data_IF_176128137851
#
_entry.id   IF_176128137851
#
_cell.length_a   1.000
_cell.length_b   1.000
_cell.length_c   1.000
_cell.angle_alpha   90.00
_cell.angle_beta   90.00
_cell.angle_gamma   90.00
#
_symmetry.space_group_name_H-M   'P 1'
#
loop_
_entity.id
_entity.type
_entity.pdbx_description
1 polymer ?
#
# COMPACT_ATOMS: atom_id res chain seq x y z
N UNK A 1 9.92 3.01 12.56
CA UNK A 1 9.05 3.00 14.14
C UNK A 1 8.59 4.77 13.02
N UNK A 2 7.10 4.67 13.87
CA UNK A 2 6.17 5.45 13.54
C UNK A 2 6.64 6.59 14.69
N UNK A 3 6.15 8.24 14.48
CA UNK A 3 6.06 9.29 15.65
C UNK A 3 5.60 10.35 15.39
N UNK A 4 4.16 10.60 16.21
CA UNK A 4 3.86 9.95 17.17
C UNK A 4 2.98 8.77 16.90
N UNK A 5 2.81 7.72 17.30
CA UNK A 5 2.26 6.48 17.33
C UNK A 5 0.57 6.46 17.50
N UNK A 6 0.22 7.96 18.64
CA UNK A 6 -0.92 8.15 18.94
C UNK A 6 -0.56 9.60 18.76
N UNK A 7 -1.85 10.83 18.56
CA UNK A 7 -2.39 11.54 18.37
C UNK A 7 -3.85 12.02 18.66
N UNK A 8 -4.26 13.04 18.71
CA UNK A 8 -5.22 13.36 19.13
C UNK A 8 -5.24 14.58 17.96
N UNK A 9 -6.50 14.17 17.42
CA UNK A 9 -6.93 15.37 15.94
C UNK A 9 -7.97 16.21 16.05
N UNK A 10 -8.12 17.31 16.01
CA UNK A 10 -9.58 18.60 16.10
C UNK A 10 -9.96 18.55 15.10
N UNK A 11 -10.91 18.84 15.17
CA UNK A 11 -12.53 18.93 14.08
C UNK A 11 -11.36 19.92 12.95
N UNK A 12 -11.38 18.89 11.76
CA UNK A 12 -10.80 19.78 10.42
C UNK A 12 -9.71 20.18 10.83
N UNK A 13 -9.06 19.41 11.71
CA UNK A 13 -7.08 19.11 11.83
C UNK A 13 -6.77 17.94 11.24
N UNK A 14 -5.36 18.09 11.21
CA UNK A 14 -4.36 17.40 10.33
C UNK A 14 -3.19 17.07 11.48
N UNK A 15 -2.68 15.93 11.19
CA UNK A 15 -1.44 15.16 11.98
C UNK A 15 -0.28 15.02 11.33
N UNK A 16 1.05 15.51 11.26
CA UNK A 16 1.99 14.88 10.38
C UNK A 16 2.38 13.72 11.16
N UNK A 17 2.57 12.42 10.48
CA UNK A 17 3.72 11.73 11.66
C UNK A 17 5.07 11.16 10.75
N UNK A 18 5.86 11.26 11.25
CA UNK A 18 6.92 10.77 11.07
C UNK A 18 7.55 9.33 10.71
N UNK A 19 7.75 8.81 9.72
CA UNK A 19 8.37 7.27 9.87
C UNK A 19 10.12 7.15 9.51
N UNK A 20 10.56 6.55 10.15
CA UNK A 20 12.03 6.69 10.54
C UNK A 20 12.45 4.75 10.65
N UNK A 21 13.46 5.11 9.27
CA UNK A 21 13.68 3.35 9.34
C UNK A 21 14.81 3.09 10.38
N UNK A 22 14.36 1.69 10.87
CA UNK A 22 15.13 1.47 12.05
C UNK A 22 16.33 0.66 11.46
N UNK A 23 17.33 -0.09 12.18
CA UNK A 23 18.30 -1.30 11.60
C UNK A 23 17.15 -2.26 11.41
N UNK A 24 17.88 -3.15 10.10
CA UNK A 24 17.22 -4.03 9.65
C UNK A 24 18.31 -4.47 8.87
N UNK A 25 17.66 -6.04 8.41
CA UNK A 25 18.55 -6.50 7.55
C UNK A 25 17.50 -6.78 6.45
N UNK A 26 17.27 -5.84 5.50
CA UNK A 26 16.32 -5.72 4.10
C UNK A 26 16.92 -6.04 3.05
N UNK A 27 16.84 -6.55 1.82
CA UNK A 27 17.51 -6.43 0.47
C UNK A 27 17.81 -5.10 -0.08
N UNK A 28 19.25 -5.13 -0.45
CA UNK A 28 19.76 -4.08 -0.59
C UNK A 28 19.37 -4.16 -2.34
N UNK A 29 18.90 -4.93 -3.21
CA UNK A 29 18.66 -5.26 -4.50
C UNK A 29 17.08 -5.15 -5.22
N UNK A 30 16.67 -5.37 -4.21
CA UNK A 30 14.88 -5.33 -4.35
C UNK A 30 13.82 -4.23 -3.31
N UNK A 31 12.55 -3.86 -3.71
CA UNK A 31 12.09 -3.47 -2.76
C UNK A 31 11.18 -4.27 -1.76
N UNK A 32 11.29 -3.85 -1.10
CA UNK A 32 10.69 -4.13 0.77
C UNK A 32 9.32 -3.75 0.89
N UNK A 33 8.05 -4.87 1.05
CA UNK A 33 6.82 -3.98 1.23
C UNK A 33 6.45 -4.17 2.55
N UNK A 34 5.99 -2.84 3.26
CA UNK A 34 5.63 -2.62 4.75
C UNK A 34 4.09 -2.10 4.45
N UNK A 35 3.37 -2.22 5.76
CA UNK A 35 2.02 -1.52 5.62
C UNK A 35 2.51 -0.34 6.84
N UNK A 36 1.44 0.93 6.45
CA UNK A 36 1.32 1.96 7.52
C UNK A 36 -0.40 1.64 7.94
N UNK A 37 -0.54 1.24 9.05
CA UNK A 37 -2.15 1.04 10.03
C UNK A 37 -2.48 2.44 10.42
N UNK A 38 -3.46 2.98 10.38
CA UNK A 38 -3.73 3.84 10.91
C UNK A 38 -4.97 3.87 11.52
N UNK A 39 -5.99 3.48 12.35
CA UNK A 39 -6.69 3.74 13.04
C UNK A 39 -7.46 5.13 13.81
N UNK A 40 -8.43 4.61 13.29
CA UNK A 40 -9.24 6.23 14.23
C UNK A 40 -10.35 5.97 15.09
N UNK A 41 -10.07 6.72 16.41
CA UNK A 41 -11.08 6.44 17.30
C UNK A 41 -11.61 7.42 17.35
N UNK A 42 -12.77 7.01 17.53
CA UNK A 42 -13.57 8.48 17.62
C UNK A 42 -13.89 8.85 19.17
N UNK A 43 -14.23 10.05 19.75
CA UNK A 43 -14.16 10.14 21.41
C UNK A 43 -15.42 9.59 21.59
N UNK A 44 -15.83 9.43 22.93
CA UNK A 44 -16.78 9.07 23.10
C UNK A 44 -17.36 10.21 23.57
N UNK A 45 -19.35 10.43 23.51
CA UNK A 45 -20.03 11.42 23.93
C UNK A 45 -20.66 11.27 25.08
N UNK A 46 -20.82 12.16 26.06
CA UNK A 46 -21.62 11.90 27.36
C UNK A 46 -22.76 11.89 26.76
N UNK A 47 -24.14 12.69 25.71
CA UNK A 47 -24.69 12.24 25.44
C UNK A 47 -25.27 10.50 24.96
N UNK A 48 -24.33 9.82 24.85
CA UNK A 48 -24.73 8.60 24.36
C UNK A 48 -24.38 7.62 25.74
N UNK A 49 -23.83 8.43 26.66
CA UNK A 49 -23.58 7.26 28.18
C UNK A 49 -25.16 6.76 28.66
N UNK A 50 -24.82 5.48 28.76
CA UNK A 50 -26.21 4.54 29.41
C UNK A 50 -27.31 4.44 28.37
N UNK A 51 -26.43 4.82 27.00
CA UNK A 51 -27.41 3.98 25.59
C UNK A 51 -26.63 3.32 24.90
N UNK A 52 -27.76 2.14 23.79
CA UNK A 52 -26.89 1.37 23.05
C UNK A 52 -26.59 2.30 22.06
N UNK A 53 -25.28 2.39 21.90
CA UNK A 53 -24.50 3.22 20.80
C UNK A 53 -23.48 2.02 19.73
N UNK A 54 -23.45 1.90 18.26
CA UNK A 54 -23.01 1.83 17.41
C UNK A 54 -21.84 2.57 17.16
N UNK A 55 -20.47 2.40 17.51
CA UNK A 55 -19.31 2.89 16.62
C UNK A 55 -18.19 2.55 16.10
N UNK A 56 -18.01 2.74 15.29
CA UNK A 56 -17.23 3.19 14.27
C UNK A 56 -16.08 3.60 13.95
N UNK A 57 -14.96 2.65 14.07
CA UNK A 57 -13.45 2.92 14.15
C UNK A 57 -13.19 2.50 12.80
N UNK A 58 -12.23 3.20 12.12
CA UNK A 58 -11.72 2.77 11.01
C UNK A 58 -10.54 2.81 10.83
N UNK A 59 -9.90 1.55 9.91
CA UNK A 59 -8.63 1.09 9.91
C UNK A 59 -7.87 1.72 8.44
N UNK A 60 -6.98 2.39 8.18
CA UNK A 60 -6.46 2.54 6.68
C UNK A 60 -5.26 1.59 6.89
N UNK A 61 -4.89 1.32 5.60
CA UNK A 61 -3.65 0.32 5.59
C UNK A 61 -3.43 0.43 4.36
N UNK A 62 -2.25 1.03 4.14
CA UNK A 62 -1.56 1.77 3.34
C UNK A 62 -0.32 1.48 2.87
N UNK A 63 -0.08 0.93 1.61
CA UNK A 63 1.47 0.31 0.87
C UNK A 63 2.46 1.11 1.69
N UNK A 64 3.28 0.94 1.76
CA UNK A 64 4.58 1.55 2.21
C UNK A 64 5.80 0.80 1.88
N UNK A 65 6.49 1.50 0.78
CA UNK A 65 7.93 0.39 0.19
C UNK A 65 9.04 1.15 0.49
N UNK A 66 10.26 -0.03 1.09
CA UNK A 66 11.24 0.55 1.32
C UNK A 66 11.98 0.38 0.18
N UNK A 67 12.58 1.21 -0.42
CA UNK A 67 13.67 1.15 -1.73
C UNK A 67 14.79 1.50 -1.64
N UNK A 68 15.70 0.53 -1.62
CA UNK A 68 17.35 0.51 -1.50
C UNK A 68 17.80 1.90 -2.74
N UNK A 69 18.86 1.91 -2.16
CA UNK A 69 19.69 3.47 -2.58
C UNK A 69 20.27 2.59 -3.84
N UNK A 70 19.82 3.19 -5.11
CA UNK A 70 20.15 2.83 -6.61
C UNK A 70 19.13 2.00 -7.44
N UNK A 71 18.23 1.76 -6.52
CA UNK A 71 16.85 1.39 -7.08
C UNK A 71 16.15 2.83 -7.78
N UNK A 72 15.93 2.57 -8.90
CA UNK A 72 14.94 3.35 -9.53
C UNK A 72 14.00 3.81 -9.53
N UNK A 73 13.04 4.82 -9.12
CA UNK A 73 11.13 4.37 -9.06
C UNK A 73 10.61 3.69 -10.15
N UNK A 74 9.58 3.56 -9.59
CA UNK A 74 8.63 2.82 -10.79
C UNK A 74 8.05 3.73 -11.83
N UNK A 75 8.55 3.53 -13.33
CA UNK A 75 8.39 4.25 -14.31
C UNK A 75 8.11 3.59 -15.69
N UNK A 76 7.79 4.48 -16.25
CA UNK A 76 8.11 3.70 -18.14
C UNK A 76 8.75 2.44 -18.32
N UNK A 77 10.05 2.50 -17.90
CA UNK A 77 11.14 1.30 -17.78
C UNK A 77 10.72 0.42 -16.90
N UNK A 78 10.35 0.63 -16.04
CA UNK A 78 9.89 -0.53 -14.75
C UNK A 78 8.93 -1.67 -15.77
N UNK A 79 7.75 -0.87 -16.38
CA UNK A 79 6.96 -1.73 -16.63
C UNK A 79 7.57 -2.56 -18.22
N UNK A 80 8.80 -2.17 -18.99
CA UNK A 80 9.16 -2.75 -19.81
C UNK A 80 10.24 -3.97 -19.61
N UNK A 81 10.24 -4.46 -18.40
CA UNK A 81 10.77 -5.50 -17.65
C UNK A 81 9.53 -6.09 -17.49
N UNK A 82 8.52 -6.16 -17.65
CA UNK A 82 7.01 -6.98 -17.19
C UNK A 82 6.95 -7.93 -18.49
N UNK A 83 7.08 -9.11 -18.25
CA UNK A 83 7.08 -10.29 -19.26
C UNK A 83 5.51 -11.07 -19.34
N UNK A 84 4.92 -10.76 -20.01
CA UNK A 84 3.19 -10.96 -20.21
C UNK A 84 3.34 -12.62 -21.21
N UNK A 85 3.10 -13.79 -20.19
CA UNK A 85 3.19 -14.63 -21.42
C UNK A 85 1.07 -15.36 -21.50
N UNK A 86 0.40 -15.79 -22.28
CA UNK A 86 -0.52 -16.64 -21.99
C UNK A 86 0.36 -17.83 -21.91
N UNK A 87 -1.08 -18.47 -20.88
CA UNK A 87 -0.47 -19.60 -20.53
C UNK A 87 -2.04 -20.17 -20.51
N UNK A 88 -2.12 -21.30 -20.77
CA UNK A 88 -3.79 -21.67 -21.20
C UNK A 88 -4.57 -20.84 -21.85
N UNK A 89 -5.51 -21.01 -20.87
CA UNK A 89 -6.61 -19.68 -21.25
C UNK A 89 -6.39 -18.11 -20.12
N UNK A 90 -5.31 -18.42 -19.42
CA UNK A 90 -4.96 -17.10 -18.62
C UNK A 90 -3.88 -16.49 -18.84
N UNK A 91 -3.76 -15.31 -18.33
CA UNK A 91 -2.19 -14.59 -18.65
C UNK A 91 -1.46 -14.61 -17.20
N UNK A 92 0.24 -14.75 -17.40
CA UNK A 92 0.89 -15.20 -16.46
C UNK A 92 1.80 -13.90 -16.80
N UNK A 93 1.74 -12.76 -15.73
CA UNK A 93 2.38 -11.86 -15.45
C UNK A 93 3.92 -11.69 -14.91
N UNK A 94 5.06 -11.77 -15.48
CA UNK A 94 6.63 -11.81 -14.71
C UNK A 94 7.23 -10.26 -14.31
N UNK A 95 7.58 -10.39 -13.54
CA UNK A 95 8.06 -8.84 -12.51
C UNK A 95 9.89 -8.87 -12.87
N UNK A 96 10.49 -8.81 -13.99
CA UNK A 96 11.99 -8.89 -13.73
C UNK A 96 12.41 -7.81 -13.01
N UNK A 97 11.83 -6.56 -12.62
CA UNK A 97 12.29 -5.62 -12.07
C UNK A 97 12.51 -5.41 -10.49
N UNK A 98 13.46 -4.67 -9.81
CA UNK A 98 13.09 -4.31 -8.28
C UNK A 98 12.38 -3.55 -7.86
N UNK A 99 11.37 -3.32 -8.37
CA UNK A 99 9.97 -2.58 -7.44
C UNK A 99 8.99 -3.58 -7.77
N UNK A 100 7.82 -3.56 -6.55
CA UNK A 100 6.59 -3.56 -6.16
C UNK A 100 6.18 -2.69 -7.38
N UNK A 101 5.10 -3.37 -8.38
CA UNK A 101 4.10 -2.85 -9.58
C UNK A 101 2.82 -3.49 -9.02
N UNK A 102 1.99 -2.60 -9.07
CA UNK A 102 0.36 -2.76 -8.94
C UNK A 102 0.01 -2.55 -10.44
N UNK A 103 -0.69 -2.90 -11.25
CA UNK A 103 -1.58 -3.28 -12.67
C UNK A 103 -2.78 -3.38 -11.70
N UNK A 104 -3.40 -2.44 -12.27
CA UNK A 104 -4.98 -1.80 -12.21
C UNK A 104 -5.96 -2.85 -13.24
N UNK A 105 -5.17 -2.37 -14.34
CA UNK A 105 -6.02 -3.14 -15.86
C UNK A 105 -5.24 -3.53 -16.71
N UNK A 106 -5.29 -4.83 -17.07
CA UNK A 106 -4.67 -5.13 -18.28
C UNK A 106 -5.89 -5.14 -19.20
N UNK A 107 -5.22 -5.01 -20.23
CA UNK A 107 -6.44 -4.80 -21.61
C UNK A 107 -5.96 -5.80 -22.68
N UNK A 108 -7.04 -6.71 -23.53
CA UNK A 108 -6.53 -7.15 -24.64
C UNK A 108 -7.36 -6.66 -25.62
N UNK A 109 -7.28 -5.90 -26.65
CA UNK A 109 -7.88 -5.50 -27.58
C UNK A 109 -8.77 -4.48 -27.18
N UNK A 110 -8.69 -3.77 -26.30
CA UNK A 110 -9.66 -2.42 -25.71
C UNK A 110 -10.34 -3.10 -24.39
N UNK A 111 -10.45 -4.83 -24.42
CA UNK A 111 -11.40 -5.42 -23.24
C UNK A 111 -10.22 -5.14 -22.08
N UNK A 112 -10.58 -5.19 -20.97
CA UNK A 112 -10.18 -5.56 -19.86
C UNK A 112 -10.58 -6.84 -19.19
N UNK A 113 -9.42 -7.29 -19.36
CA UNK A 113 -9.16 -8.71 -18.84
C UNK A 113 -8.89 -9.43 -17.35
N UNK A 114 -8.24 -8.49 -16.47
CA UNK A 114 -8.19 -8.52 -15.27
C UNK A 114 -9.23 -8.27 -14.26
N UNK A 115 -9.90 -8.96 -13.55
CA UNK A 115 -10.96 -9.19 -12.63
C UNK A 115 -10.79 -8.05 -11.61
N UNK A 116 -9.42 -8.37 -10.76
CA UNK A 116 -9.24 -7.20 -9.65
C UNK A 116 -7.83 -6.47 -9.97
N UNK A 117 -7.38 -5.89 -9.23
CA UNK A 117 -5.68 -4.98 -8.98
C UNK A 117 -4.79 -6.18 -8.62
N UNK A 118 -3.82 -6.35 -9.53
CA UNK A 118 -2.81 -7.29 -9.23
C UNK A 118 -2.11 -6.70 -8.84
N UNK A 119 -0.77 -7.04 -7.72
CA UNK A 119 0.47 -6.96 -6.62
C UNK A 119 1.30 -7.66 -7.49
N UNK A 120 2.34 -7.00 -7.94
CA UNK A 120 3.22 -7.92 -8.32
C UNK A 120 4.52 -7.96 -8.00
N UNK A 121 5.39 -9.00 -7.35
CA UNK A 121 6.62 -8.80 -6.17
C UNK A 121 7.52 -8.28 -7.32
N UNK A 122 8.85 -7.77 -6.69
CA UNK A 122 10.02 -8.10 -7.16
C UNK A 122 10.90 -9.57 -7.51
#
# INVERSE_FOLDING_TARGET
MLTPPVAKIGANSGQQVKIKIMPNKLPTNKESIFYLNVLDIPPNSPEQEGKNALKFAMQNRIKLFYRPAGIAPVNKATFKKLLVNRSGNGLVIKNDSANWVTISDVKANNVKVNYETIMIAP
#
